data_IF_948047963889
#
_entry.id   IF_948047963889
#
_cell.length_a   1.000
_cell.length_b   1.000
_cell.length_c   1.000
_cell.angle_alpha   90.00
_cell.angle_beta   90.00
_cell.angle_gamma   90.00
#
_symmetry.space_group_name_H-M   'P 1'
#
loop_
_entity.id
_entity.type
_entity.pdbx_description
1 polymer ?
#
# COMPACT_ATOMS: atom_id res chain seq x y z
N UNK A 1 -36.10 29.80 -24.29
CA UNK A 1 -35.11 28.80 -24.03
C UNK A 1 -33.56 29.05 -23.90
N UNK A 2 -33.26 28.53 -22.73
CA UNK A 2 -31.73 28.51 -22.18
C UNK A 2 -31.06 27.49 -21.49
N UNK A 3 -30.35 26.87 -21.41
CA UNK A 3 -29.97 26.14 -20.28
C UNK A 3 -28.36 26.72 -20.23
N UNK A 4 -28.17 27.37 -18.62
CA UNK A 4 -26.66 27.43 -18.21
C UNK A 4 -26.38 26.08 -17.85
N UNK A 5 -25.38 25.74 -18.25
CA UNK A 5 -24.16 24.96 -17.54
C UNK A 5 -23.76 24.52 -16.27
N UNK A 6 -24.15 23.40 -16.10
CA UNK A 6 -23.67 22.30 -15.00
C UNK A 6 -22.68 23.38 -13.93
N UNK A 7 -23.28 23.13 -12.92
CA UNK A 7 -22.46 23.40 -11.30
C UNK A 7 -21.43 22.44 -11.22
N UNK A 8 -20.11 22.20 -11.02
CA UNK A 8 -19.52 21.26 -10.69
C UNK A 8 -19.74 21.14 -9.35
N UNK A 9 -20.43 19.33 -9.23
CA UNK A 9 -21.40 18.76 -8.39
C UNK A 9 -19.38 18.38 -7.80
N UNK A 10 -18.65 19.44 -7.14
CA UNK A 10 -18.02 18.49 -5.87
C UNK A 10 -18.90 17.16 -4.88
N UNK A 11 -18.37 16.26 -5.70
CA UNK A 11 -19.42 14.86 -4.76
C UNK A 11 -18.29 15.23 -3.39
N UNK A 12 -18.05 15.97 -2.99
CA UNK A 12 -18.09 15.69 -1.20
C UNK A 12 -17.58 14.31 -0.63
N UNK A 13 -16.65 13.77 -1.27
CA UNK A 13 -16.76 12.03 -0.96
C UNK A 13 -16.71 11.59 0.44
N UNK A 14 -17.74 11.55 0.77
CA UNK A 14 -18.03 11.36 2.11
C UNK A 14 -17.40 10.21 3.20
N UNK A 15 -18.03 10.13 4.19
CA UNK A 15 -17.18 9.64 5.26
C UNK A 15 -16.96 7.93 5.20
N UNK A 16 -17.06 7.21 4.39
CA UNK A 16 -16.05 6.26 3.57
C UNK A 16 -15.02 6.44 2.88
N UNK A 17 -14.82 7.66 2.41
CA UNK A 17 -13.17 7.56 2.02
C UNK A 17 -12.57 8.44 3.28
N UNK A 18 -13.08 9.06 4.28
CA UNK A 18 -11.94 9.08 5.43
C UNK A 18 -12.31 7.97 5.97
N UNK A 19 -13.16 7.17 6.24
CA UNK A 19 -12.70 6.12 6.87
C UNK A 19 -11.93 4.63 5.82
N UNK A 20 -12.26 4.55 4.88
CA UNK A 20 -11.09 3.86 4.16
C UNK A 20 -9.49 4.48 4.14
N UNK A 21 -9.42 6.05 4.88
CA UNK A 21 -8.23 6.77 4.73
C UNK A 21 -7.64 6.17 6.64
N UNK A 22 -8.73 6.25 7.42
CA UNK A 22 -8.38 6.43 8.94
C UNK A 22 -7.90 4.62 9.33
N UNK A 23 -8.25 3.88 8.35
CA UNK A 23 -8.04 2.45 8.72
C UNK A 23 -6.74 1.77 7.45
N UNK A 24 -6.68 2.68 6.83
CA UNK A 24 -4.90 2.34 5.50
C UNK A 24 -4.02 2.96 7.03
N UNK A 25 -3.28 2.15 6.82
CA UNK A 25 -1.62 2.55 7.40
C UNK A 25 -0.63 2.57 6.28
N UNK A 26 -0.55 4.20 5.75
CA UNK A 26 0.67 4.27 5.24
C UNK A 26 1.99 4.66 5.33
N UNK A 27 3.28 3.49 5.37
CA UNK A 27 4.27 3.64 5.87
C UNK A 27 5.73 3.67 5.02
N UNK A 28 6.32 4.19 5.38
CA UNK A 28 7.60 4.29 4.16
C UNK A 28 8.62 3.16 4.63
N UNK A 29 8.65 2.15 3.80
CA UNK A 29 9.20 1.01 3.78
C UNK A 29 10.46 1.59 3.09
N UNK A 30 11.87 1.87 3.63
CA UNK A 30 13.22 1.68 3.41
C UNK A 30 13.73 3.10 2.22
N UNK A 31 14.44 3.67 2.42
CA UNK A 31 15.07 4.87 1.50
C UNK A 31 14.99 4.55 0.05
N UNK A 32 13.88 5.25 -0.27
CA UNK A 32 13.42 4.99 -1.57
C UNK A 32 11.65 5.77 -1.79
N UNK A 33 11.91 5.76 -3.10
CA UNK A 33 10.64 6.53 -3.68
C UNK A 33 9.22 5.66 -3.57
N UNK A 34 9.50 4.12 -3.09
CA UNK A 34 8.45 3.45 -2.50
C UNK A 34 7.54 3.71 -1.28
N UNK A 35 6.58 3.28 -1.15
CA UNK A 35 5.37 3.29 0.04
C UNK A 35 5.24 2.17 -0.16
N UNK A 36 5.08 1.69 1.15
CA UNK A 36 4.06 0.61 1.66
C UNK A 36 2.92 1.17 1.95
N UNK A 37 1.65 0.48 2.08
CA UNK A 37 0.78 0.57 2.59
C UNK A 37 0.18 -0.77 3.22
N UNK A 38 -0.33 -0.81 4.45
CA UNK A 38 -1.05 -1.74 5.21
C UNK A 38 -2.60 -1.43 5.24
N UNK A 39 -3.52 -2.65 4.89
CA UNK A 39 -4.66 -2.60 5.39
C UNK A 39 -5.50 -4.00 5.60
N UNK A 40 -6.96 -3.93 6.22
CA UNK A 40 -7.18 -5.13 6.66
C UNK A 40 -8.27 -5.01 5.33
N UNK A 41 -8.41 -6.70 4.79
CA UNK A 41 -9.15 -6.79 3.61
C UNK A 41 -10.74 -6.69 4.18
N UNK A 42 -10.79 -7.06 5.65
CA UNK A 42 -12.51 -6.94 6.23
C UNK A 42 -12.28 -5.52 6.78
N UNK A 43 -13.49 -4.94 6.94
CA UNK A 43 -13.44 -3.41 7.18
C UNK A 43 -13.87 -3.58 8.87
N UNK A 44 -15.06 -4.46 9.13
CA UNK A 44 -15.26 -4.80 10.76
C UNK A 44 -13.88 -5.75 11.30
N UNK A 45 -13.02 -6.13 10.76
CA UNK A 45 -12.10 -6.80 11.36
C UNK A 45 -10.98 -6.21 11.15
N UNK A 46 -9.98 -5.07 12.03
CA UNK A 46 -8.82 -5.05 11.97
C UNK A 46 -8.12 -5.76 12.83
N UNK A 47 -7.09 -6.22 12.50
CA UNK A 47 -6.08 -7.18 13.21
C UNK A 47 -5.50 -5.85 13.83
N UNK A 48 -5.33 -6.17 15.33
CA UNK A 48 -4.42 -5.47 16.65
C UNK A 48 -3.21 -4.81 16.06
N UNK A 49 -2.48 -6.34 15.38
CA UNK A 49 -0.93 -5.50 15.03
C UNK A 49 -1.27 -4.24 14.42
N UNK A 50 -2.28 -4.13 12.91
CA UNK A 50 -2.47 -3.68 12.13
C UNK A 50 -2.92 -1.69 12.90
N UNK A 51 -3.53 -1.68 14.49
CA UNK A 51 -3.94 -0.49 15.11
C UNK A 51 -2.81 -0.56 15.91
N UNK A 52 -1.97 -1.30 16.14
CA UNK A 52 -0.72 -0.23 16.76
C UNK A 52 0.59 0.15 15.46
N UNK A 53 -0.07 0.46 15.05
CA UNK A 53 0.90 1.05 13.32
C UNK A 53 0.23 2.65 13.21
N UNK A 54 0.97 3.34 13.78
CA UNK A 54 0.91 5.01 13.02
C UNK A 54 1.10 5.13 11.75
N UNK A 55 -0.19 5.90 11.21
CA UNK A 55 0.59 6.49 9.51
C UNK A 55 1.23 7.37 9.42
N UNK A 56 2.10 6.76 8.22
CA UNK A 56 3.52 7.95 8.37
C UNK A 56 4.69 7.28 8.67
N UNK A 57 4.82 6.53 10.15
CA UNK A 57 6.06 5.99 10.71
C UNK A 57 6.92 4.95 9.49
N UNK A 58 7.61 5.17 10.06
CA UNK A 58 9.13 4.68 9.46
C UNK A 58 9.19 3.10 10.26
N UNK A 59 8.64 2.02 9.76
CA UNK A 59 8.84 0.29 10.34
C UNK A 59 10.16 -0.11 9.79
N UNK A 60 10.99 -0.26 10.51
CA UNK A 60 12.17 -1.15 10.57
C UNK A 60 11.80 -3.06 9.99
N UNK A 61 11.85 -3.33 8.85
CA UNK A 61 11.53 -4.39 8.19
C UNK A 61 11.58 -6.08 9.32
N UNK A 62 12.45 -6.33 10.17
CA UNK A 62 12.43 -7.00 11.53
C UNK A 62 10.98 -6.71 11.78
N UNK A 63 10.70 -5.53 12.51
CA UNK A 63 9.16 -5.24 12.82
C UNK A 63 7.90 -5.62 12.12
N UNK A 64 7.94 -5.95 10.72
CA UNK A 64 7.12 -5.71 9.79
C UNK A 64 6.63 -7.51 10.05
N UNK A 65 7.36 -8.59 10.08
CA UNK A 65 6.90 -9.75 10.05
C UNK A 65 5.59 -10.18 11.23
N UNK A 66 5.79 -9.59 12.39
CA UNK A 66 4.35 -10.47 13.40
C UNK A 66 3.29 -9.23 12.74
N UNK A 67 3.13 -8.58 11.81
CA UNK A 67 2.30 -7.85 11.64
C UNK A 67 1.65 -8.42 10.06
N UNK A 68 2.54 -8.83 9.05
CA UNK A 68 2.68 -9.82 7.68
C UNK A 68 3.19 -11.10 8.12
N UNK A 69 2.70 -11.82 8.53
CA UNK A 69 3.08 -13.02 8.73
C UNK A 69 3.04 -13.69 7.68
N UNK A 70 4.21 -14.83 7.05
CA UNK A 70 4.00 -15.39 5.78
C UNK A 70 4.21 -14.72 4.77
N UNK A 71 4.10 -13.61 4.72
CA UNK A 71 4.54 -12.61 3.34
C UNK A 71 5.38 -13.30 2.46
N UNK A 72 6.15 -14.15 2.78
CA UNK A 72 7.45 -14.56 1.98
C UNK A 72 6.90 -15.39 1.10
N UNK A 73 5.74 -16.09 1.64
CA UNK A 73 5.13 -17.55 0.86
C UNK A 73 3.98 -17.28 -0.07
N UNK A 74 3.56 -15.72 -0.23
CA UNK A 74 2.16 -15.23 -0.95
C UNK A 74 2.78 -14.62 -2.12
N UNK A 75 1.84 -14.72 -3.16
CA UNK A 75 1.90 -14.40 -4.39
C UNK A 75 2.03 -12.89 -5.02
N UNK A 76 2.94 -12.06 -5.21
CA UNK A 76 2.41 -10.82 -5.51
C UNK A 76 2.14 -9.89 -6.75
N UNK A 77 1.11 -9.36 -6.55
CA UNK A 77 -0.27 -9.32 -8.07
C UNK A 77 0.70 -7.81 -8.45
N UNK A 78 1.07 -7.28 -9.69
CA UNK A 78 1.12 -6.47 -10.10
C UNK A 78 0.27 -5.40 -11.26
N UNK A 79 0.22 -3.95 -10.41
CA UNK A 79 -1.49 -3.58 -10.96
C UNK A 79 -0.82 -2.22 -10.85
N UNK A 80 -2.21 -1.02 -11.54
CA UNK A 80 -1.81 0.03 -12.04
C UNK A 80 -3.01 0.60 -11.49
N UNK A 81 -2.64 1.88 -10.92
CA UNK A 81 -4.01 2.86 -10.38
C UNK A 81 -3.84 4.29 -11.07
N UNK A 82 -4.89 4.58 -12.42
CA UNK A 82 -4.94 5.60 -12.85
C UNK A 82 -5.19 6.37 -12.00
N UNK A 83 -6.07 6.74 -10.85
CA UNK A 83 -6.57 7.58 -10.15
C UNK A 83 -5.95 8.06 -9.45
N UNK A 84 -4.57 7.38 -8.74
CA UNK A 84 -3.14 7.23 -8.09
C UNK A 84 -2.19 7.98 -8.73
N UNK A 85 -2.43 7.75 -10.32
CA UNK A 85 -1.11 7.70 -10.81
C UNK A 85 0.20 7.00 -10.58
N UNK A 86 0.02 5.72 -10.00
CA UNK A 86 0.61 4.59 -9.11
C UNK A 86 1.27 3.61 -10.08
N UNK A 87 2.01 2.86 -10.00
CA UNK A 87 2.50 1.68 -10.21
C UNK A 87 2.36 0.95 -8.95
N UNK A 88 1.35 -0.36 -9.00
CA UNK A 88 1.70 -1.23 -7.35
C UNK A 88 1.76 -2.65 -7.45
N UNK A 89 2.33 -3.22 -6.52
CA UNK A 89 2.96 -4.64 -6.53
C UNK A 89 1.76 -4.94 -5.23
N UNK A 90 0.59 -5.48 -4.83
CA UNK A 90 0.19 -6.02 -3.91
C UNK A 90 0.16 -7.30 -3.78
N UNK A 91 -0.35 -7.75 -2.72
CA UNK A 91 -0.40 -9.52 -1.62
C UNK A 91 -1.52 -9.45 -0.68
N UNK A 92 -2.28 -10.22 0.11
CA UNK A 92 -2.97 -10.68 0.77
C UNK A 92 -2.32 -11.31 1.73
N UNK A 93 -2.34 -11.28 3.24
CA UNK A 93 -1.40 -12.13 4.32
C UNK A 93 -2.41 -12.17 5.58
N UNK A 94 -2.93 -13.15 5.91
CA UNK A 94 -3.11 -13.13 7.09
C UNK A 94 -4.54 -11.77 7.51
N UNK A 95 -5.68 -11.89 6.17
CA UNK A 95 -6.40 -10.82 6.08
C UNK A 95 -6.09 -9.80 6.52
N UNK A 96 -4.47 -9.47 6.20
CA UNK A 96 -4.10 -7.84 5.68
C UNK A 96 -3.54 -7.76 4.56
N UNK A 97 -4.22 -6.94 3.76
CA UNK A 97 -3.64 -6.12 2.22
C UNK A 97 -1.91 -5.60 1.65
N UNK A 98 -1.09 -5.90 1.62
CA UNK A 98 0.08 -5.30 1.74
C UNK A 98 0.21 -4.69 0.16
N UNK A 99 0.53 -3.38 -0.02
CA UNK A 99 0.94 -2.89 -1.03
C UNK A 99 1.72 -2.02 -0.91
N UNK A 100 2.79 -2.30 -2.09
CA UNK A 100 3.95 -1.39 -2.24
C UNK A 100 3.67 -0.66 -3.52
N UNK A 101 3.92 0.59 -3.79
CA UNK A 101 3.42 1.51 -4.56
C UNK A 101 4.62 2.21 -4.76
N UNK A 102 4.35 3.30 -5.98
CA UNK A 102 5.82 4.24 -6.84
C UNK A 102 4.95 5.10 -7.88
N UNK A 103 5.24 6.54 -7.97
CA UNK A 103 4.67 7.47 -7.97
C UNK A 103 4.95 7.23 -9.91
N UNK A 104 3.98 6.84 -11.03
CA UNK A 104 4.73 6.69 -12.12
C UNK A 104 5.51 8.11 -12.31
N UNK A 105 5.31 9.92 -11.91
CA UNK A 105 6.40 10.38 -12.50
C UNK A 105 7.71 10.42 -11.74
N UNK A 106 7.89 9.51 -10.96
CA UNK A 106 9.09 9.08 -10.65
C UNK A 106 9.66 7.49 -11.04
N UNK A 107 8.86 7.40 -12.35
CA UNK A 107 9.83 6.17 -13.17
C UNK A 107 9.54 6.19 -14.30
N UNK A 108 10.48 5.81 -15.63
CA UNK A 108 10.62 5.93 -16.58
C UNK A 108 9.45 5.16 -17.45
N UNK A 109 9.31 4.23 -17.04
CA UNK A 109 8.42 2.88 -17.67
C UNK A 109 7.60 2.12 -16.68
N UNK A 110 7.01 1.35 -16.93
CA UNK A 110 6.14 0.05 -16.50
C UNK A 110 7.13 -0.70 -15.90
N UNK A 111 8.16 -1.18 -17.30
CA UNK A 111 8.82 -2.28 -16.70
C UNK A 111 9.83 -2.02 -15.84
N UNK A 112 10.34 -0.83 -15.88
CA UNK A 112 10.87 -0.46 -14.52
C UNK A 112 10.45 -0.47 -13.15
N UNK A 113 9.15 0.30 -13.39
CA UNK A 113 8.15 0.01 -12.08
C UNK A 113 8.14 -1.24 -11.53
N UNK A 114 7.91 -2.22 -12.04
CA UNK A 114 7.13 -3.24 -11.92
C UNK A 114 8.76 -4.11 -11.29
N UNK A 115 9.70 -3.84 -12.10
CA UNK A 115 11.53 -4.40 -11.53
C UNK A 115 11.58 -3.50 -10.37
N UNK A 116 11.23 -2.53 -9.82
CA UNK A 116 11.83 -1.66 -8.75
C UNK A 116 10.52 -2.40 -7.42
N UNK A 117 9.45 -2.67 -8.05
CA UNK A 117 8.28 -3.09 -6.99
C UNK A 117 8.65 -4.36 -6.37
N UNK A 118 8.83 -5.08 -7.29
CA UNK A 118 9.52 -6.85 -7.08
C UNK A 118 10.91 -6.87 -6.45
N UNK A 119 12.02 -5.81 -6.95
CA UNK A 119 13.05 -5.73 -6.15
C UNK A 119 13.35 -5.46 -4.80
N UNK A 120 11.82 -4.48 -4.76
CA UNK A 120 11.44 -3.84 -3.18
C UNK A 120 10.85 -5.31 -2.28
N UNK A 121 10.25 -5.81 -2.74
CA UNK A 121 9.45 -6.97 -2.29
C UNK A 121 10.29 -7.76 -1.97
N UNK A 122 11.63 -8.81 -2.68
CA UNK A 122 12.41 -9.14 -2.31
C UNK A 122 13.16 -9.07 -1.45
N UNK A 123 13.55 -8.00 -1.20
CA UNK A 123 14.51 -7.24 -0.06
C UNK A 123 13.51 -7.39 1.04
N UNK A 124 12.25 -7.06 0.98
CA UNK A 124 11.21 -6.80 2.09
C UNK A 124 11.46 -8.72 2.63
N UNK A 125 11.36 -9.39 1.85
CA UNK A 125 11.11 -10.99 2.11
C UNK A 125 12.42 -11.36 2.44
N UNK A 126 13.34 -11.20 2.23
CA UNK A 126 14.86 -11.75 2.88
C UNK A 126 15.58 -11.09 3.90
N UNK A 127 15.00 -9.51 4.01
CA UNK A 127 14.83 -9.20 5.47
C UNK A 127 14.05 -9.45 6.18
N UNK A 128 12.70 -9.78 6.34
CA UNK A 128 11.98 -10.50 7.26
C UNK A 128 12.63 -12.38 7.53
N UNK A 129 12.36 -13.12 6.63
CA UNK A 129 13.75 -14.10 6.76
C UNK A 129 14.56 -14.02 7.41
N UNK A 130 15.60 -13.48 7.44
CA UNK A 130 17.46 -13.83 7.47
C UNK A 130 17.05 -12.44 8.90
N UNK A 131 16.15 -11.77 9.17
CA UNK A 131 16.27 -10.61 10.35
C UNK A 131 16.43 -11.53 11.59
N UNK A 132 15.51 -12.71 11.61
CA UNK A 132 15.87 -13.25 12.82
C UNK A 132 16.89 -14.36 13.59
N UNK A 133 17.68 -14.09 12.80
CA UNK A 133 19.75 -14.53 12.77
C UNK A 133 20.01 -14.16 14.31
#
# INVERSE_FOLDING_TARGET
>A
MSFPHRESTYVRLGPVEAYAAFHRRTMTIVNGAVVLSLHSVHRSRTPDTLRSLREGDRISTPDLEPIVPGIARVQWEFGESNEDDEYRLSTVTDDVVVTLSIKRTQIESRFLGEGRLRGTAAQLVVTIEYGYA
#
